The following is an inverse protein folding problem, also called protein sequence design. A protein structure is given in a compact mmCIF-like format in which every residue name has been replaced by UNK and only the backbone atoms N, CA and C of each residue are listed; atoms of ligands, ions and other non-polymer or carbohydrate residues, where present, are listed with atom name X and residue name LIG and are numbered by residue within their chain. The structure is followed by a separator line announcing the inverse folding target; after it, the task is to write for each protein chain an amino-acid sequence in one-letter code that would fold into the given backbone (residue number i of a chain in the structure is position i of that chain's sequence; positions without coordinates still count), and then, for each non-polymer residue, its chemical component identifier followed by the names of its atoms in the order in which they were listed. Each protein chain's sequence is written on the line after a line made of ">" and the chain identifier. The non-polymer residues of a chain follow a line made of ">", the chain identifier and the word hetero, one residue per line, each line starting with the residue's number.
data_IF_826496089914
#
_entry.id   IF_826496089914
#
_cell.length_a   1.000
_cell.length_b   1.000
_cell.length_c   1.000
_cell.angle_alpha   90.00
_cell.angle_beta   90.00
_cell.angle_gamma   90.00
#
_symmetry.space_group_name_H-M   'P 1'
#
loop_
_entity.id
_entity.type
_entity.pdbx_description
1 polymer ?
#
# COMPACT_ATOMS: atom_id res chain seq x y z
N UNK A 1 9.17 45.65 25.21
CA UNK A 1 9.19 44.17 24.35
C UNK A 1 8.30 43.23 25.47
N UNK A 2 6.87 42.99 25.14
CA UNK A 2 6.63 41.59 25.90
C UNK A 2 6.98 40.78 25.48
N UNK A 3 8.03 39.86 25.88
CA UNK A 3 7.95 38.39 25.84
C UNK A 3 7.25 37.84 26.57
N UNK A 4 6.32 38.71 27.53
CA UNK A 4 5.05 37.95 28.19
C UNK A 4 3.86 37.28 27.63
N UNK A 5 3.85 37.40 26.24
CA UNK A 5 2.87 36.73 25.32
C UNK A 5 3.33 35.69 24.72
N UNK A 6 4.65 35.40 24.61
CA UNK A 6 5.61 34.56 23.91
C UNK A 6 4.72 33.28 24.49
N UNK A 7 4.93 33.35 26.06
CA UNK A 7 5.43 32.06 26.45
C UNK A 7 4.02 31.27 26.48
N UNK A 8 2.78 31.83 26.39
CA UNK A 8 1.42 31.52 26.59
C UNK A 8 0.57 31.03 25.56
N UNK A 9 1.35 31.43 24.37
CA UNK A 9 0.97 31.13 22.63
C UNK A 9 2.19 29.83 22.12
N UNK A 10 2.99 29.99 23.08
CA UNK A 10 4.05 28.36 22.63
C UNK A 10 3.43 27.37 23.43
N UNK A 11 2.86 27.46 24.62
CA UNK A 11 2.13 26.42 25.48
C UNK A 11 1.26 25.95 25.01
N UNK A 12 0.07 26.83 24.19
CA UNK A 12 -1.05 26.69 23.21
C UNK A 12 -0.78 25.51 21.68
N UNK A 13 0.38 26.03 21.76
CA UNK A 13 0.78 25.58 20.08
C UNK A 13 1.21 24.11 20.61
N UNK A 14 1.98 23.45 21.51
CA UNK A 14 2.21 22.23 22.58
C UNK A 14 1.30 21.11 22.47
N UNK A 15 0.15 22.09 23.35
CA UNK A 15 -0.83 21.29 23.21
C UNK A 15 -1.86 20.76 22.66
N UNK A 16 -1.95 21.60 21.42
CA UNK A 16 -3.06 21.45 20.04
C UNK A 16 -1.75 20.29 18.80
N UNK A 17 -0.62 20.02 19.51
CA UNK A 17 0.05 19.45 18.87
C UNK A 17 0.42 17.79 19.22
N UNK A 18 0.00 17.84 20.31
CA UNK A 18 -0.20 16.42 21.10
C UNK A 18 -1.95 15.75 20.57
N UNK A 19 -2.57 16.09 19.77
CA UNK A 19 -3.91 15.84 18.84
C UNK A 19 -3.17 15.24 17.35
N UNK A 20 -2.31 15.69 17.30
CA UNK A 20 -2.13 14.80 15.45
C UNK A 20 -0.96 13.66 15.72
N UNK A 21 -1.91 12.91 15.77
CA UNK A 21 -1.77 11.59 15.04
C UNK A 21 -0.79 10.61 15.44
N UNK A 22 -0.94 9.64 15.76
CA UNK A 22 -0.38 8.45 16.71
C UNK A 22 -0.07 7.56 15.23
N UNK A 23 0.99 7.12 14.82
CA UNK A 23 1.55 6.55 13.68
C UNK A 23 1.31 5.19 13.99
N UNK A 24 -0.20 5.25 13.06
CA UNK A 24 -0.58 3.86 12.79
C UNK A 24 0.21 3.15 11.76
N UNK A 25 1.02 2.26 12.58
CA UNK A 25 2.53 1.22 12.28
C UNK A 25 0.81 0.11 11.29
N UNK A 26 0.65 0.42 10.11
CA UNK A 26 -0.39 -0.94 9.66
C UNK A 26 0.60 -1.80 8.88
N UNK A 27 1.49 -2.00 10.05
CA UNK A 27 2.50 -3.59 9.40
C UNK A 27 2.06 -4.50 9.53
N UNK A 28 1.20 -4.23 10.69
CA UNK A 28 1.02 -5.63 11.60
C UNK A 28 -0.42 -6.14 10.96
N UNK A 29 -1.27 -5.84 10.34
CA UNK A 29 -2.33 -6.10 9.88
C UNK A 29 -2.30 -6.95 8.83
N UNK A 30 -1.21 -7.04 7.99
CA UNK A 30 -1.12 -8.03 6.66
C UNK A 30 -0.95 -9.55 7.28
N UNK A 31 -0.80 -10.15 8.13
CA UNK A 31 -0.83 -11.26 8.53
C UNK A 31 -1.62 -12.32 8.38
N UNK A 32 -2.91 -12.15 8.76
CA UNK A 32 -4.18 -12.67 9.34
C UNK A 32 -5.53 -12.87 8.52
N UNK A 33 -5.29 -12.68 7.00
CA UNK A 33 -5.98 -12.68 6.12
C UNK A 33 -5.40 -13.19 4.59
N UNK A 34 -5.76 -14.27 4.50
CA UNK A 34 -5.50 -14.92 3.41
C UNK A 34 -6.16 -13.53 1.99
N UNK A 35 -5.23 -12.82 2.13
CA UNK A 35 -5.28 -11.81 0.93
C UNK A 35 -4.70 -12.17 -0.16
N UNK A 36 -5.22 -12.33 -1.62
CA UNK A 36 -4.63 -12.15 -2.46
C UNK A 36 -3.17 -11.62 -3.03
N UNK A 37 -2.39 -11.54 -2.11
CA UNK A 37 -0.87 -10.91 -2.28
C UNK A 37 -0.83 -11.17 -3.94
N UNK A 38 -1.10 -9.91 -4.53
CA UNK A 38 -0.38 -10.02 -6.01
C UNK A 38 1.13 -10.81 -5.87
N UNK A 39 1.61 -11.48 -6.32
CA UNK A 39 3.00 -12.38 -6.35
C UNK A 39 3.88 -11.74 -7.46
N UNK A 40 5.26 -11.02 -7.15
CA UNK A 40 6.16 -11.03 -8.06
C UNK A 40 6.76 -11.84 -8.79
N UNK A 41 6.06 -11.76 -9.85
CA UNK A 41 6.66 -13.29 -11.02
C UNK A 41 7.94 -12.56 -11.82
N UNK A 42 8.43 -13.14 -12.17
CA UNK A 42 10.44 -13.13 -12.61
C UNK A 42 9.97 -13.26 -13.90
N UNK A 43 9.00 -13.92 -14.72
CA UNK A 43 8.74 -14.29 -16.26
C UNK A 43 8.31 -13.02 -16.29
N UNK A 44 8.58 -12.40 -17.49
CA UNK A 44 8.27 -11.49 -18.80
C UNK A 44 6.98 -11.94 -19.12
N UNK A 45 5.46 -10.71 -19.11
CA UNK A 45 4.64 -11.32 -19.25
C UNK A 45 4.41 -10.79 -20.96
N UNK A 46 4.28 -11.78 -21.98
CA UNK A 46 3.52 -11.32 -23.34
C UNK A 46 3.09 -9.90 -23.40
N UNK A 47 3.66 -9.38 -24.53
CA UNK A 47 2.96 -8.07 -24.84
C UNK A 47 1.63 -8.16 -24.56
N UNK A 48 0.95 -9.11 -25.33
CA UNK A 48 -0.67 -8.81 -25.32
C UNK A 48 -1.80 -8.73 -23.99
N UNK A 49 -0.64 -9.17 -22.51
CA UNK A 49 -0.97 -9.51 -21.59
C UNK A 49 -0.96 -8.19 -20.96
N UNK A 50 -0.43 -7.44 -21.00
CA UNK A 50 -0.21 -5.94 -20.28
C UNK A 50 -1.39 -5.20 -21.48
N UNK A 51 -2.67 -5.75 -22.04
CA UNK A 51 -3.90 -5.32 -21.88
C UNK A 51 -5.24 -5.88 -21.03
N UNK A 52 -4.32 -6.77 -20.33
CA UNK A 52 -5.71 -7.38 -19.67
C UNK A 52 -5.23 -7.24 -17.87
N UNK A 53 -5.51 -6.51 -17.26
CA UNK A 53 -4.85 -6.09 -15.89
C UNK A 53 -5.51 -7.04 -14.74
N UNK A 54 -5.06 -7.30 -13.63
CA UNK A 54 -5.71 -7.77 -12.32
C UNK A 54 -5.74 -7.22 -11.16
N UNK A 55 -6.52 -7.12 -10.02
CA UNK A 55 -6.30 -6.71 -9.23
C UNK A 55 -6.05 -7.98 -7.70
N UNK A 56 -6.55 -9.30 -8.12
CA UNK A 56 -6.21 -10.19 -7.25
C UNK A 56 -6.37 -11.80 -8.33
N UNK A 57 -6.08 -12.35 -7.73
CA UNK A 57 -5.36 -13.97 -8.51
C UNK A 57 -7.08 -14.56 -8.80
N UNK A 58 -8.04 -13.83 -8.30
CA UNK A 58 -9.11 -14.71 -8.62
C UNK A 58 -9.91 -13.67 -9.81
N UNK A 59 -9.33 -12.68 -10.42
CA UNK A 59 -9.65 -12.23 -11.68
C UNK A 59 -9.30 -12.73 -13.04
N UNK A 60 -7.74 -14.27 -12.65
CA UNK A 60 -7.10 -14.82 -13.69
C UNK A 60 -7.94 -16.25 -13.56
N UNK A 61 -7.98 -16.45 -15.04
CA UNK A 61 -8.64 -17.71 -15.35
C UNK A 61 -8.14 -19.25 -15.43
N UNK A 62 -8.54 -20.26 -15.14
CA UNK A 62 -7.59 -21.55 -14.77
C UNK A 62 -6.72 -21.29 -13.63
N UNK A 63 -5.50 -21.72 -13.60
CA UNK A 63 -4.30 -21.48 -12.61
C UNK A 63 -3.11 -20.51 -13.09
N UNK A 64 -3.62 -19.39 -13.48
CA UNK A 64 -2.71 -18.45 -13.73
C UNK A 64 -3.26 -17.53 -12.25
N UNK A 65 -1.95 -16.47 -11.58
CA UNK A 65 -2.18 -15.77 -10.99
C UNK A 65 -1.88 -14.83 -11.27
N UNK A 66 -2.57 -13.59 -10.47
CA UNK A 66 -2.34 -12.36 -10.53
C UNK A 66 -0.54 -11.72 -10.35
N UNK A 67 -0.25 -11.19 -11.28
CA UNK A 67 1.71 -11.22 -10.83
C UNK A 67 1.67 -9.59 -11.11
N UNK A 68 2.82 -8.91 -10.13
CA UNK A 68 3.12 -7.80 -10.45
C UNK A 68 4.23 -7.55 -11.19
N UNK A 69 3.78 -6.67 -12.15
CA UNK A 69 5.22 -6.93 -13.70
C UNK A 69 5.68 -4.88 -14.32
N UNK A 70 6.20 -5.19 -15.29
CA UNK A 70 7.00 -4.14 -15.81
C UNK A 70 5.70 -3.19 -16.41
N UNK A 71 4.61 -3.43 -16.72
CA UNK A 71 3.05 -3.14 -17.51
C UNK A 71 2.26 -3.15 -16.25
N UNK A 72 2.43 -3.15 -14.91
CA UNK A 72 1.05 -3.25 -13.93
C UNK A 72 0.95 -4.65 -13.93
N UNK A 73 0.05 -4.84 -12.86
CA UNK A 73 -0.78 -6.42 -12.30
C UNK A 73 -1.25 -7.05 -13.59
N UNK A 74 -0.95 -8.38 -13.88
CA UNK A 74 -1.23 -9.05 -15.04
C UNK A 74 -1.62 -10.46 -14.45
N UNK A 75 -2.38 -11.28 -15.12
CA UNK A 75 -2.37 -12.57 -15.07
C UNK A 75 -1.41 -13.87 -15.91
N UNK A 76 -0.67 -14.12 -14.96
CA UNK A 76 0.49 -15.70 -15.85
C UNK A 76 0.32 -16.49 -15.07
N UNK A 77 0.79 -17.24 -15.55
CA UNK A 77 1.05 -18.52 -15.50
C UNK A 77 2.44 -18.68 -14.99
N UNK A 78 2.63 -20.01 -13.31
CA UNK A 78 3.21 -20.01 -12.78
C UNK A 78 4.54 -20.95 -12.85
N UNK A 79 3.54 -21.98 -14.24
CA UNK A 79 4.12 -23.18 -14.55
C UNK A 79 5.19 -23.41 -15.41
#
# INVERSE_FOLDING_TARGET
>A
MPFQTLLPVLVLCVLLLQAQGGYRDKKRMQKTQLSPEIKVCQQRPEPYLCQRFCESHRNCQANNICCSTYCGNVCMNIL
#
